data_IF_038181449612
#
_entry.id   IF_038181449612
#
_cell.length_a   1.000
_cell.length_b   1.000
_cell.length_c   1.000
_cell.angle_alpha   90.00
_cell.angle_beta   90.00
_cell.angle_gamma   90.00
#
_symmetry.space_group_name_H-M   'P 1'
#
loop_
_entity.id
_entity.type
_entity.pdbx_description
1 polymer ?
#
# COMPACT_ATOMS: atom_id res chain seq x y z
N UNK A 1 75.78 4.14 40.25
CA UNK A 1 75.68 4.64 41.58
C UNK A 1 74.48 5.49 41.07
N UNK A 2 73.68 4.88 42.39
CA UNK A 2 72.48 5.92 42.81
C UNK A 2 70.77 6.08 42.07
N UNK A 3 69.77 5.75 42.31
CA UNK A 3 69.59 4.81 43.71
C UNK A 3 67.30 5.07 43.19
N UNK A 4 67.00 4.20 42.98
CA UNK A 4 65.45 3.49 42.87
C UNK A 4 64.89 4.10 43.74
N UNK A 5 63.35 4.51 43.89
CA UNK A 5 62.16 4.42 44.83
C UNK A 5 61.47 5.81 45.03
N UNK A 6 60.03 6.01 44.44
CA UNK A 6 58.95 6.22 44.42
C UNK A 6 58.66 6.45 46.02
N UNK A 7 56.85 6.93 46.26
CA UNK A 7 56.02 6.39 46.88
C UNK A 7 54.67 7.73 46.51
N UNK A 8 53.92 7.64 45.77
CA UNK A 8 52.89 7.51 46.49
C UNK A 8 52.24 8.96 47.04
N UNK A 9 50.59 9.48 46.36
CA UNK A 9 49.16 8.95 46.12
C UNK A 9 48.50 9.99 46.36
N UNK A 10 47.05 9.54 45.30
CA UNK A 10 45.81 10.64 45.64
C UNK A 10 45.42 12.22 44.93
N UNK A 11 44.94 12.48 44.00
CA UNK A 11 43.49 12.53 43.75
C UNK A 11 43.48 14.38 43.78
N UNK A 12 43.20 14.93 42.49
CA UNK A 12 41.70 15.37 42.66
C UNK A 12 41.45 15.40 40.60
N UNK A 13 39.94 14.97 40.49
CA UNK A 13 39.33 15.43 39.36
C UNK A 13 39.07 16.71 39.49
N UNK A 14 39.02 18.10 38.50
CA UNK A 14 38.30 19.02 38.25
C UNK A 14 38.37 19.24 36.80
N UNK A 15 37.19 18.70 36.15
CA UNK A 15 36.54 19.13 34.83
C UNK A 15 36.37 20.62 35.01
N UNK A 16 37.15 21.48 33.88
CA UNK A 16 36.83 22.49 32.89
C UNK A 16 36.35 22.44 31.82
N UNK A 17 35.16 21.86 30.92
CA UNK A 17 34.46 22.01 30.29
C UNK A 17 34.62 23.62 29.99
N UNK A 18 35.24 23.88 28.71
CA UNK A 18 35.15 25.05 27.41
C UNK A 18 34.29 24.65 26.54
N UNK A 19 33.24 24.84 26.65
CA UNK A 19 32.11 25.06 25.41
C UNK A 19 32.45 26.36 24.59
N UNK A 20 33.28 26.22 23.47
CA UNK A 20 33.10 27.43 22.45
C UNK A 20 32.90 26.65 21.23
N UNK A 21 31.63 26.67 21.27
CA UNK A 21 30.90 26.99 19.38
C UNK A 21 31.59 28.22 18.94
N UNK A 22 32.64 27.68 17.60
CA UNK A 22 32.48 28.84 17.03
C UNK A 22 32.51 27.90 15.52
N UNK A 23 31.07 27.94 14.70
CA UNK A 23 30.72 27.70 13.38
C UNK A 23 31.61 28.83 12.58
N UNK A 24 32.84 28.04 11.88
CA UNK A 24 33.34 28.76 10.69
C UNK A 24 32.25 28.66 9.73
N UNK A 25 31.66 29.71 8.93
CA UNK A 25 30.61 30.06 7.97
C UNK A 25 32.04 29.96 6.98
N UNK A 26 31.67 28.75 5.55
CA UNK A 26 32.51 29.39 4.86
C UNK A 26 31.17 29.10 3.68
N UNK A 27 30.38 29.76 3.10
CA UNK A 27 30.43 29.91 2.00
C UNK A 27 30.80 29.69 1.09
N UNK A 28 31.41 28.96 0.29
CA UNK A 28 31.38 29.35 -1.25
C UNK A 28 31.19 28.73 -2.02
N UNK A 29 30.24 29.33 -3.04
CA UNK A 29 29.39 29.50 -4.23
C UNK A 29 30.18 27.95 -5.39
N UNK A 30 28.99 26.87 -5.16
CA UNK A 30 29.26 25.66 -6.54
C UNK A 30 28.17 26.04 -6.73
N UNK A 31 28.26 26.03 -8.27
CA UNK A 31 26.48 25.77 -8.80
C UNK A 31 26.08 24.24 -8.86
N UNK A 32 25.33 24.28 -7.93
CA UNK A 32 24.71 22.81 -7.86
C UNK A 32 23.09 23.30 -8.53
N UNK A 33 23.49 22.19 -10.08
CA UNK A 33 22.20 21.87 -10.02
C UNK A 33 21.45 21.72 -8.81
N UNK A 34 19.94 22.18 -8.55
CA UNK A 34 19.32 22.30 -7.39
C UNK A 34 18.57 21.25 -7.09
N UNK A 35 19.47 19.90 -7.06
CA UNK A 35 19.33 18.39 -6.40
C UNK A 35 19.12 18.28 -5.09
N UNK A 36 17.85 18.52 -4.28
CA UNK A 36 17.47 18.36 -2.87
C UNK A 36 18.35 17.41 -2.49
N UNK A 37 19.01 17.58 -1.53
CA UNK A 37 19.83 16.51 -1.04
C UNK A 37 18.55 15.87 0.52
N UNK A 38 18.06 14.46 -0.01
CA UNK A 38 17.50 13.83 0.63
C UNK A 38 18.10 12.66 0.95
N UNK A 39 18.00 12.19 2.75
CA UNK A 39 18.56 10.99 2.93
C UNK A 39 18.22 10.06 2.57
N UNK A 40 18.95 8.86 2.69
CA UNK A 40 18.00 7.64 2.35
C UNK A 40 17.30 6.79 3.93
N UNK A 41 16.43 6.35 3.60
CA UNK A 41 15.51 6.36 4.71
C UNK A 41 14.70 4.87 4.15
N UNK A 42 14.34 3.93 5.55
CA UNK A 42 13.43 2.55 5.09
C UNK A 42 12.60 2.12 4.41
N UNK A 43 11.94 1.64 3.51
CA UNK A 43 10.60 1.11 3.11
C UNK A 43 9.97 2.03 3.80
N UNK A 44 9.53 1.88 4.75
CA UNK A 44 8.33 1.88 5.64
C UNK A 44 8.37 3.37 6.22
N UNK A 45 9.31 4.05 6.35
CA UNK A 45 9.28 5.50 6.69
C UNK A 45 9.27 6.58 5.10
N UNK A 46 9.68 5.54 4.20
CA UNK A 46 9.39 6.10 2.34
C UNK A 46 7.54 6.53 2.42
N UNK A 47 7.09 5.41 3.01
CA UNK A 47 5.26 5.34 2.59
C UNK A 47 4.58 5.93 3.63
N UNK A 48 5.35 5.80 5.11
CA UNK A 48 4.98 7.08 5.53
C UNK A 48 4.87 8.22 5.52
N UNK A 49 5.80 9.00 5.41
CA UNK A 49 6.14 10.13 4.74
C UNK A 49 5.34 10.59 3.63
N UNK A 50 4.69 9.41 2.71
CA UNK A 50 4.37 9.66 1.10
C UNK A 50 2.60 9.76 2.05
N UNK A 51 2.60 9.02 2.64
CA UNK A 51 0.46 9.15 3.04
C UNK A 51 0.81 10.00 3.91
N UNK A 52 1.74 10.73 4.87
CA UNK A 52 1.67 12.03 5.42
C UNK A 52 1.01 13.18 4.48
N UNK A 53 2.05 13.16 3.30
CA UNK A 53 1.89 14.09 2.36
C UNK A 53 1.14 14.40 1.82
N UNK A 54 0.31 12.95 1.58
CA UNK A 54 -1.59 13.28 0.98
C UNK A 54 -2.43 13.44 1.57
N UNK A 55 -2.32 13.50 3.21
CA UNK A 55 -3.09 13.33 4.10
C UNK A 55 -3.07 15.40 3.78
N UNK A 56 -2.00 15.87 4.28
CA UNK A 56 -1.37 17.21 4.28
C UNK A 56 -2.18 17.73 3.11
N UNK A 57 -2.27 17.12 2.10
CA UNK A 57 -2.51 17.96 0.87
C UNK A 57 -4.35 18.09 1.03
N UNK A 58 -4.86 16.94 1.67
CA UNK A 58 -6.45 16.47 1.55
C UNK A 58 -7.35 17.21 2.91
N UNK A 59 -6.20 18.28 3.78
CA UNK A 59 -7.29 18.96 4.18
C UNK A 59 -8.33 19.97 3.90
N UNK A 60 -8.90 19.71 3.45
CA UNK A 60 -10.23 20.68 3.27
C UNK A 60 -10.55 20.69 4.62
N UNK A 61 -10.33 22.15 5.00
CA UNK A 61 -11.20 23.17 5.21
C UNK A 61 -13.07 23.21 5.11
N UNK A 62 -13.88 22.80 5.70
CA UNK A 62 -15.36 23.66 5.51
C UNK A 62 -15.02 24.42 5.74
N UNK A 63 -16.40 25.55 5.21
CA UNK A 63 -16.35 26.96 4.78
C UNK A 63 -16.50 27.54 6.53
N UNK A 64 -16.93 26.61 6.84
CA UNK A 64 -16.48 27.21 8.87
C UNK A 64 -15.37 26.66 9.57
N UNK A 65 -13.63 26.16 8.74
CA UNK A 65 -13.04 26.22 9.47
C UNK A 65 -12.43 24.96 10.11
N UNK A 66 -13.50 24.31 10.47
CA UNK A 66 -13.38 22.26 10.75
C UNK A 66 -12.87 21.76 9.57
N UNK A 67 -11.83 20.90 10.85
CA UNK A 67 -10.92 19.81 10.04
C UNK A 67 -12.20 18.93 10.09
N UNK A 68 -12.51 18.40 8.58
CA UNK A 68 -13.41 16.92 8.40
C UNK A 68 -12.47 15.98 8.20
N UNK A 69 -11.83 15.14 9.50
CA UNK A 69 -11.63 13.29 9.05
C UNK A 69 -12.19 12.97 8.39
N UNK A 70 -11.78 12.57 7.65
CA UNK A 70 -12.46 11.49 6.34
C UNK A 70 -13.10 9.92 7.15
N UNK A 71 -12.81 9.81 8.28
CA UNK A 71 -13.04 8.53 9.03
C UNK A 71 -14.29 8.24 9.32
N UNK A 72 -15.00 8.08 8.82
CA UNK A 72 -16.29 7.47 8.57
C UNK A 72 -17.47 7.93 7.41
N UNK A 73 -17.12 8.36 6.41
CA UNK A 73 -18.24 8.79 4.99
C UNK A 73 -17.91 7.78 4.02
N UNK A 74 -17.01 6.86 4.40
CA UNK A 74 -16.82 6.48 3.16
C UNK A 74 -16.21 7.44 1.56
N UNK A 75 -15.40 8.48 1.54
CA UNK A 75 -15.03 9.46 1.42
C UNK A 75 -13.53 8.70 1.34
N UNK A 76 -12.85 8.37 0.59
CA UNK A 76 -11.99 8.27 -0.23
C UNK A 76 -11.01 9.56 -0.14
N UNK A 77 -10.09 10.00 0.34
CA UNK A 77 -8.98 10.94 -0.35
C UNK A 77 -9.28 10.50 -1.93
N UNK A 78 -8.99 12.06 -2.58
CA UNK A 78 -9.19 11.97 -3.95
C UNK A 78 -7.30 12.15 -4.16
N UNK A 79 -6.23 11.06 -4.17
CA UNK A 79 -5.23 10.68 -3.66
C UNK A 79 -4.54 11.84 -5.22
N UNK A 80 -3.54 12.33 -5.78
CA UNK A 80 -3.46 12.72 -7.54
C UNK A 80 -3.70 11.52 -8.25
N UNK A 81 -4.17 12.13 -9.38
CA UNK A 81 -4.64 11.09 -10.30
C UNK A 81 -3.40 10.81 -11.15
N UNK A 82 -1.99 11.08 -10.81
CA UNK A 82 -1.02 10.36 -10.99
C UNK A 82 -0.51 8.79 -10.28
N UNK A 83 -0.94 9.18 -9.38
CA UNK A 83 -0.72 8.07 -8.28
C UNK A 83 -1.02 6.61 -8.58
N UNK A 84 -0.01 5.38 -8.50
CA UNK A 84 -1.09 4.35 -8.87
C UNK A 84 -0.87 3.45 -7.82
N UNK A 85 -0.52 3.96 -6.41
CA UNK A 85 -0.17 2.89 -5.56
C UNK A 85 1.23 2.76 -5.60
N UNK A 86 1.57 1.70 -4.10
CA UNK A 86 2.63 1.80 -3.67
C UNK A 86 3.04 0.19 -3.21
N UNK A 87 4.30 -0.50 -3.37
CA UNK A 87 4.41 -1.85 -2.65
C UNK A 87 6.02 -2.02 -2.61
N UNK A 88 6.36 -3.62 -1.84
CA UNK A 88 7.85 -3.35 -1.60
C UNK A 88 8.06 -3.95 -2.22
N UNK A 89 9.15 -4.11 -3.08
CA UNK A 89 9.77 -5.39 -4.10
C UNK A 89 10.36 -6.71 -3.53
N UNK A 90 10.68 -7.14 -3.72
CA UNK A 90 11.18 -8.59 -3.37
C UNK A 90 12.43 -8.42 -2.44
N UNK A 91 13.10 -7.43 -2.51
CA UNK A 91 14.59 -7.16 -1.76
C UNK A 91 14.16 -5.91 -1.03
N UNK A 92 12.62 -5.91 -0.28
CA UNK A 92 12.21 -4.80 0.84
C UNK A 92 12.77 -3.37 0.17
N UNK A 93 12.78 -2.89 -1.13
CA UNK A 93 12.58 -1.63 -1.28
C UNK A 93 11.34 -0.83 -1.63
N UNK A 94 11.20 0.41 -1.88
CA UNK A 94 10.00 0.94 -1.40
C UNK A 94 9.74 1.31 -3.04
N UNK A 95 8.61 0.78 -3.67
CA UNK A 95 8.12 1.27 -5.10
C UNK A 95 7.26 1.72 -5.30
N UNK A 96 7.05 3.62 -5.70
CA UNK A 96 5.57 4.01 -6.44
C UNK A 96 5.63 3.91 -7.55
N UNK A 97 4.43 3.39 -7.82
CA UNK A 97 3.49 3.31 -9.46
C UNK A 97 2.75 4.86 -9.64
N UNK A 98 3.05 5.56 -10.83
CA UNK A 98 3.06 6.44 -11.14
C UNK A 98 2.34 6.23 -12.46
N UNK A 99 1.09 6.66 -12.86
CA UNK A 99 0.24 6.32 -14.20
C UNK A 99 0.99 7.87 -15.10
N UNK A 100 1.98 7.80 -15.60
CA UNK A 100 2.73 8.69 -16.56
C UNK A 100 4.00 8.75 -16.87
N UNK A 101 4.98 9.13 -17.05
CA UNK A 101 6.56 9.50 -17.30
C UNK A 101 7.11 8.94 -16.04
N UNK A 102 7.77 8.04 -15.47
CA UNK A 102 8.25 8.44 -14.21
C UNK A 102 9.24 9.36 -13.98
N UNK A 103 10.11 9.72 -14.75
CA UNK A 103 10.92 10.63 -14.84
C UNK A 103 10.76 12.27 -14.44
N UNK A 104 9.14 12.51 -14.78
CA UNK A 104 8.33 13.38 -14.76
C UNK A 104 7.82 13.77 -13.28
N UNK A 105 7.13 12.64 -12.78
CA UNK A 105 7.28 12.56 -11.17
C UNK A 105 8.55 12.11 -10.17
N UNK A 106 9.10 11.99 -10.26
CA UNK A 106 10.66 11.27 -9.59
C UNK A 106 10.86 12.70 -8.70
N UNK A 107 11.21 13.71 -9.17
CA UNK A 107 11.06 14.81 -7.72
C UNK A 107 10.25 14.95 -7.07
N UNK A 108 8.91 14.93 -7.45
CA UNK A 108 7.70 15.12 -7.17
C UNK A 108 7.82 13.97 -5.68
N UNK A 109 8.06 12.96 -6.14
CA UNK A 109 8.15 11.67 -5.55
C UNK A 109 8.85 11.80 -4.56
N UNK A 110 10.12 12.31 -4.84
CA UNK A 110 11.63 12.25 -3.84
C UNK A 110 11.35 13.52 -2.81
N UNK A 111 10.56 14.44 -3.31
CA UNK A 111 9.72 15.90 -2.19
C UNK A 111 9.15 14.99 -0.80
N UNK A 112 7.75 14.25 -1.36
CA UNK A 112 6.57 13.93 -0.89
C UNK A 112 7.47 12.95 0.29
N UNK A 113 8.48 11.65 0.16
CA UNK A 113 8.73 11.09 0.44
C UNK A 113 10.05 11.37 1.61
N UNK A 114 10.14 12.37 1.03
CA UNK A 114 11.94 12.77 1.74
C UNK A 114 12.77 12.06 1.91
N UNK A 115 13.04 11.20 0.37
CA UNK A 115 13.91 10.46 0.54
C UNK A 115 14.29 10.13 -0.87
N UNK A 116 15.90 9.37 -1.48
CA UNK A 116 16.56 9.62 -2.42
C UNK A 116 16.47 7.85 -2.92
N UNK A 117 16.32 6.95 -2.21
CA UNK A 117 16.00 5.40 -2.37
C UNK A 117 14.51 5.15 -2.68
N UNK A 118 13.61 6.28 -2.97
CA UNK A 118 12.49 5.38 -3.73
C UNK A 118 12.78 4.90 -5.20
N UNK A 119 11.91 3.70 -5.28
CA UNK A 119 11.58 3.31 -7.08
C UNK A 119 10.85 4.06 -7.79
N UNK A 120 10.65 4.77 -8.65
CA UNK A 120 9.34 5.10 -8.95
C UNK A 120 9.12 4.41 -10.60
N UNK A 121 7.77 3.73 -11.00
CA UNK A 121 7.51 2.97 -11.71
C UNK A 121 6.34 3.28 -12.52
N UNK A 122 6.63 3.34 -13.94
CA UNK A 122 5.31 3.42 -14.51
C UNK A 122 3.69 2.49 -14.46
N UNK A 123 3.17 2.87 -14.13
CA UNK A 123 1.53 1.84 -14.02
C UNK A 123 0.68 2.22 -15.16
N UNK A 124 -0.89 1.32 -15.72
CA UNK A 124 -1.94 2.04 -16.32
C UNK A 124 -3.02 2.62 -15.70
N UNK A 125 -2.61 2.30 -14.56
CA UNK A 125 -3.93 3.08 -13.51
C UNK A 125 -3.91 3.82 -12.86
N UNK A 126 -4.54 5.17 -12.64
CA UNK A 126 -4.11 5.53 -11.25
C UNK A 126 -4.98 4.94 -9.80
N UNK A 127 -4.39 5.02 -8.49
CA UNK A 127 -5.33 4.34 -7.64
C UNK A 127 -6.43 4.39 -7.25
N UNK A 128 -7.00 5.91 -7.53
CA UNK A 128 -8.17 5.80 -7.25
C UNK A 128 -9.50 5.12 -8.49
N UNK A 129 -9.26 5.18 -9.57
CA UNK A 129 -9.38 4.23 -10.37
C UNK A 129 -9.77 2.81 -10.14
N UNK A 130 -9.02 2.23 -9.30
CA UNK A 130 -8.47 0.97 -8.56
C UNK A 130 -9.74 0.81 -7.84
N UNK A 131 -9.74 1.96 -6.98
CA UNK A 131 -10.34 2.21 -5.98
C UNK A 131 -11.88 1.93 -6.16
N UNK A 132 -12.18 3.10 -7.25
CA UNK A 132 -13.69 3.64 -7.75
C UNK A 132 -14.24 2.20 -8.78
N UNK A 133 -13.38 1.74 -9.13
CA UNK A 133 -13.49 0.19 -9.69
C UNK A 133 -13.64 -1.05 -8.41
N UNK A 134 -13.00 -1.23 -7.97
CA UNK A 134 -13.05 -2.00 -6.56
C UNK A 134 -14.66 -2.08 -6.05
N UNK A 135 -15.11 -0.76 -5.79
CA UNK A 135 -15.95 -0.11 -5.09
C UNK A 135 -17.43 -0.58 -5.86
N UNK A 136 -17.30 -0.09 -7.19
CA UNK A 136 -18.46 -0.82 -7.64
C UNK A 136 -18.68 -2.19 -8.04
N UNK A 137 -17.97 -3.01 -7.93
CA UNK A 137 -17.94 -4.58 -7.60
C UNK A 137 -18.58 -4.67 -6.45
N UNK A 138 -18.43 -4.04 -6.00
CA UNK A 138 -19.12 -4.34 -4.58
C UNK A 138 -21.28 -4.05 -4.43
N UNK A 139 -21.44 -3.56 -5.21
CA UNK A 139 -22.96 -4.00 -5.16
C UNK A 139 -22.97 -4.90 -5.70
N UNK A 140 -22.80 -5.42 -7.31
CA UNK A 140 -22.83 -6.99 -7.67
C UNK A 140 -22.71 -8.16 -6.21
N UNK A 141 -22.08 -7.59 -6.15
CA UNK A 141 -21.26 -8.94 -4.84
C UNK A 141 -22.40 -9.31 -4.05
N UNK A 142 -23.03 -8.26 -3.57
CA UNK A 142 -23.98 -8.52 -2.56
C UNK A 142 -25.11 -9.67 -3.10
N UNK A 143 -25.13 -10.00 -4.32
CA UNK A 143 -26.36 -10.83 -5.20
C UNK A 143 -25.66 -12.25 -4.64
N UNK A 144 -26.04 -12.62 -3.69
CA UNK A 144 -25.45 -14.12 -3.59
C UNK A 144 -25.73 -15.36 -4.76
N UNK A 145 -26.80 -14.64 -5.58
CA UNK A 145 -27.18 -15.63 -6.23
C UNK A 145 -26.31 -16.14 -7.85
N UNK A 146 -26.39 -14.49 -8.29
CA UNK A 146 -25.37 -14.00 -8.70
C UNK A 146 -23.20 -14.69 -8.38
N UNK A 147 -23.40 -14.12 -7.30
CA UNK A 147 -22.10 -14.91 -6.51
C UNK A 147 -21.43 -16.84 -6.98
N UNK A 148 -22.56 -17.55 -6.71
CA UNK A 148 -22.79 -18.55 -6.88
C UNK A 148 -22.66 -19.30 -8.69
N UNK A 149 -23.59 -18.87 -9.15
CA UNK A 149 -23.85 -18.50 -10.49
C UNK A 149 -22.05 -18.66 -11.27
N UNK A 150 -21.41 -17.59 -10.68
CA UNK A 150 -20.38 -16.85 -10.98
C UNK A 150 -19.01 -17.92 -10.84
N UNK A 151 -19.28 -18.48 -9.39
CA UNK A 151 -18.12 -18.84 -8.60
C UNK A 151 -17.34 -17.84 -8.08
N UNK A 152 -18.03 -16.31 -7.80
CA UNK A 152 -16.68 -15.07 -7.52
C UNK A 152 -16.94 -15.32 -6.21
N UNK A 153 -16.03 -15.58 -5.32
CA UNK A 153 -15.07 -15.63 -3.57
C UNK A 153 -14.94 -14.27 -3.28
N UNK A 154 -14.42 -13.06 -4.31
CA UNK A 154 -14.48 -11.38 -3.41
C UNK A 154 -13.29 -10.63 -4.89
N UNK A 155 -12.98 -9.54 -4.42
CA UNK A 155 -12.55 -9.18 -5.14
C UNK A 155 -11.39 -8.03 -4.65
N UNK A 156 -9.82 -7.72 -4.67
CA UNK A 156 -9.28 -6.98 -3.69
C UNK A 156 -8.15 -5.92 -4.67
N UNK A 157 -7.34 -5.03 -4.47
CA UNK A 157 -6.64 -4.39 -5.20
C UNK A 157 -4.78 -5.11 -5.32
N UNK A 158 -4.28 -5.19 -6.18
CA UNK A 158 -2.96 -5.65 -6.05
C UNK A 158 -2.25 -5.01 -6.84
N UNK A 159 -1.78 -4.29 -5.43
CA UNK A 159 -0.94 -2.96 -5.94
C UNK A 159 0.37 -2.82 -6.63
N UNK A 160 0.88 -3.96 -6.78
CA UNK A 160 2.40 -4.38 -7.58
C UNK A 160 2.06 -4.66 -8.95
N UNK A 161 0.69 -5.51 -9.37
CA UNK A 161 -0.16 -5.76 -10.38
C UNK A 161 -0.93 -4.37 -11.19
N UNK A 162 -1.06 -3.55 -9.99
CA UNK A 162 -1.79 -2.14 -10.67
C UNK A 162 -3.03 -2.76 -11.36
N UNK A 163 -4.09 -3.67 -10.62
CA UNK A 163 -5.12 -4.26 -11.29
C UNK A 163 -5.99 -4.90 -9.88
N UNK A 164 -7.41 -4.68 -10.34
CA UNK A 164 -8.67 -5.21 -9.28
C UNK A 164 -8.29 -6.40 -9.75
N UNK A 165 -7.76 -7.72 -8.68
CA UNK A 165 -8.18 -8.99 -8.80
C UNK A 165 -9.74 -9.56 -7.91
N UNK A 166 -10.16 -10.64 -9.08
CA UNK A 166 -11.19 -10.94 -8.92
C UNK A 166 -11.13 -12.56 -8.78
N UNK A 167 -11.24 -12.69 -7.12
CA UNK A 167 -11.33 -14.43 -6.93
C UNK A 167 -12.77 -15.14 -7.74
N UNK A 168 -11.96 -16.18 -8.54
CA UNK A 168 -13.22 -16.92 -8.92
C UNK A 168 -12.86 -18.66 -8.47
N UNK A 169 -14.17 -19.66 -8.39
CA UNK A 169 -13.81 -20.66 -7.49
C UNK A 169 -14.86 -21.84 -8.08
N UNK A 170 -14.38 -22.74 -9.48
CA UNK A 170 -13.62 -22.61 -10.11
C UNK A 170 -12.79 -21.88 -11.03
N UNK A 171 -11.44 -21.17 -11.06
CA UNK A 171 -11.13 -20.21 -11.93
C UNK A 171 -11.27 -20.74 -13.54
N UNK A 172 -12.23 -21.03 -14.13
CA UNK A 172 -12.27 -21.26 -15.21
C UNK A 172 -12.69 -20.18 -16.30
N UNK A 173 -12.19 -20.10 -17.63
CA UNK A 173 -12.52 -19.31 -19.05
C UNK A 173 -14.62 -18.98 -19.08
N UNK A 174 -14.76 -20.18 -18.88
CA UNK A 174 -16.53 -19.83 -18.77
C UNK A 174 -16.97 -18.63 -17.99
N UNK A 175 -16.42 -19.23 -16.50
CA UNK A 175 -16.61 -18.02 -15.16
C UNK A 175 -15.90 -16.47 -15.51
N UNK A 176 -15.13 -16.57 -15.92
CA UNK A 176 -14.22 -15.52 -16.60
C UNK A 176 -15.31 -14.62 -17.34
N UNK A 177 -15.46 -15.29 -18.75
CA UNK A 177 -16.40 -14.70 -19.66
C UNK A 177 -17.84 -14.23 -19.48
N UNK A 178 -18.57 -15.17 -18.00
CA UNK A 178 -19.70 -14.34 -17.83
C UNK A 178 -19.72 -13.57 -16.98
N UNK A 179 -18.38 -13.63 -16.02
CA UNK A 179 -18.21 -12.59 -15.19
C UNK A 179 -18.15 -10.99 -16.00
N UNK A 180 -17.45 -11.12 -16.91
CA UNK A 180 -17.33 -9.73 -18.22
C UNK A 180 -18.18 -9.68 -18.71
N UNK A 181 -19.09 -10.83 -18.93
CA UNK A 181 -20.71 -10.55 -19.30
C UNK A 181 -21.58 -9.81 -18.39
N UNK A 182 -21.85 -10.32 -17.11
CA UNK A 182 -22.87 -10.08 -16.51
C UNK A 182 -21.89 -8.69 -15.39
N UNK A 183 -21.27 -8.60 -15.13
CA UNK A 183 -20.77 -7.33 -14.52
C UNK A 183 -19.79 -6.34 -14.75
N UNK A 184 -18.55 -7.03 -15.06
CA UNK A 184 -17.65 -5.91 -15.40
C UNK A 184 -16.48 -6.24 -16.82
N UNK A 185 -16.35 -5.66 -17.70
CA UNK A 185 -15.27 -6.08 -18.71
C UNK A 185 -13.86 -4.94 -18.29
N UNK A 186 -13.57 -4.76 -17.68
CA UNK A 186 -12.69 -3.59 -17.62
C UNK A 186 -11.63 -4.08 -17.46
N UNK A 187 -10.71 -3.78 -18.51
CA UNK A 187 -9.19 -3.89 -18.70
C UNK A 187 -8.07 -3.79 -17.56
N UNK A 188 -8.52 -3.19 -16.37
CA UNK A 188 -7.72 -3.01 -15.10
C UNK A 188 -8.24 -4.18 -13.92
N UNK A 189 -9.55 -5.35 -14.73
CA UNK A 189 -9.88 -6.73 -13.89
C UNK A 189 -8.90 -7.66 -14.38
N UNK A 190 -7.74 -8.74 -13.17
CA UNK A 190 -7.44 -9.81 -13.62
C UNK A 190 -8.04 -10.49 -12.53
N UNK A 191 -8.16 -11.88 -13.37
CA UNK A 191 -8.58 -13.21 -12.08
C UNK A 191 -7.41 -13.97 -11.82
N UNK A 192 -8.48 -14.09 -10.73
CA UNK A 192 -7.50 -15.32 -9.80
C UNK A 192 -7.99 -16.11 -8.71
N UNK A 193 -7.55 -17.40 -8.67
CA UNK A 193 -8.01 -18.78 -8.18
C UNK A 193 -8.74 -18.40 -6.75
N UNK A 194 -9.91 -18.08 -6.41
CA UNK A 194 -10.10 -17.90 -5.07
C UNK A 194 -10.18 -18.53 -4.17
N UNK A 195 -10.36 -18.24 -2.93
CA UNK A 195 -10.44 -18.98 -1.43
C UNK A 195 -11.95 -19.52 -1.09
N UNK A 196 -11.77 -20.71 -0.54
CA UNK A 196 -13.12 -21.54 -0.52
C UNK A 196 -14.11 -20.62 0.02
N UNK A 197 -14.82 -19.74 -0.19
CA UNK A 197 -16.33 -19.58 0.06
C UNK A 197 -16.76 -19.66 2.05
N UNK A 198 -16.82 -18.84 2.36
CA UNK A 198 -17.56 -19.03 3.91
C UNK A 198 -18.81 -19.64 3.87
N UNK A 199 -19.65 -19.57 2.58
CA UNK A 199 -20.80 -20.35 2.35
C UNK A 199 -20.31 -22.14 2.11
N UNK A 200 -19.47 -22.48 1.48
CA UNK A 200 -18.91 -23.78 1.00
C UNK A 200 -17.86 -24.33 2.27
N UNK A 201 -17.62 -23.73 3.18
CA UNK A 201 -17.20 -24.12 4.89
C UNK A 201 -18.55 -24.45 5.23
N UNK A 202 -19.18 -23.42 5.92
CA UNK A 202 -20.84 -24.01 6.37
C UNK A 202 -21.08 -25.32 5.68
N UNK A 203 -21.39 -25.64 4.24
CA UNK A 203 -21.83 -26.77 3.63
C UNK A 203 -20.59 -28.15 4.17
N UNK A 204 -19.19 -27.97 3.83
CA UNK A 204 -18.35 -29.10 4.76
C UNK A 204 -18.76 -29.24 6.03
N UNK A 205 -19.39 -28.21 6.77
CA UNK A 205 -19.80 -28.83 8.29
C UNK A 205 -20.91 -29.80 8.76
N UNK A 206 -21.82 -29.50 7.22
CA UNK A 206 -23.25 -30.05 7.45
C UNK A 206 -22.88 -31.65 6.83
N UNK A 207 -23.11 -32.65 7.74
CA UNK A 207 -23.02 -34.11 7.25
C UNK A 207 -23.83 -34.38 5.97
N UNK A 208 -22.63 -34.81 5.05
CA UNK A 208 -24.05 -35.09 3.70
C UNK A 208 -24.89 -36.43 4.33
N UNK A 209 -25.94 -36.03 4.11
CA UNK A 209 -27.07 -37.06 4.75
C UNK A 209 -26.85 -37.66 2.72
N UNK A 210 -26.47 -39.45 3.69
CA UNK A 210 -26.63 -40.40 2.88
C UNK A 210 -27.81 -41.06 2.17
N UNK A 211 -27.98 -40.66 0.84
CA UNK A 211 -29.66 -41.19 0.46
C UNK A 211 -30.31 -42.12 1.32
N UNK A 212 -31.23 -41.65 1.88
CA UNK A 212 -32.01 -42.82 2.72
C UNK A 212 -32.67 -43.32 1.26
N UNK A 213 -32.06 -45.26 1.65
CA UNK A 213 -32.61 -46.12 0.80
C UNK A 213 -34.29 -46.33 1.10
N UNK A 214 -34.83 -45.57 0.35
CA UNK A 214 -36.03 -46.14 0.21
C UNK A 214 -36.40 -47.25 -0.67
N UNK A 215 -36.95 -48.34 -0.66
CA UNK A 215 -37.04 -49.48 -1.10
C UNK A 215 -38.72 -49.54 -0.96
N UNK A 216 -39.11 -49.48 -2.05
CA UNK A 216 -40.72 -49.37 -2.24
C UNK A 216 -41.65 -50.92 -1.29
N UNK A 217 -42.73 -50.39 -0.22
CA UNK A 217 -44.09 -51.25 -0.32
C UNK A 217 -44.34 -51.68 -2.01
N UNK A 218 -44.61 -53.19 -1.77
CA UNK A 218 -46.00 -53.84 -2.30
C UNK A 218 -45.85 -54.82 -2.65
N UNK A 219 -47.13 -55.85 -1.80
CA UNK A 219 -47.21 -56.84 -2.01
C UNK A 219 -46.84 -58.11 -1.44
#
# INVERSE_FOLDING_TARGET
MIDMKTYLLNGLFLLAVCLSSACTEKTLNKKSDGQKDFPTLSAMEIFDNLDTSFEAEMSLVDSGGTQIRSVGMGIHPSLPDFYGGGYYDAEGHAVVLVKGDPNAYLDEIRVRTKSNNVIVQRCDYAYNELVALNDSLGIPFEDEALCRELGWTGSGIDSEKNRVMVGLLPLTEKAKRRFKERVCSSGAIEFEEGGVSVLDAARLKQPQASPLHLRPSNR
#
